data_IF_361241684537
#
_entry.id   IF_361241684537
#
_cell.length_a   1.000
_cell.length_b   1.000
_cell.length_c   1.000
_cell.angle_alpha   90.00
_cell.angle_beta   90.00
_cell.angle_gamma   90.00
#
_symmetry.space_group_name_H-M   'P 1'
#
loop_
_entity.id
_entity.type
_entity.pdbx_description
1 polymer ?
#
# COMPACT_ATOMS: atom_id res chain seq x y z
N UNK A 1 7.18 11.46 -6.23
CA UNK A 1 7.49 9.84 -5.26
C UNK A 1 7.62 8.92 -6.54
N UNK A 2 8.66 8.19 -7.15
CA UNK A 2 8.49 7.21 -7.92
C UNK A 2 8.18 5.50 -6.96
N UNK A 3 7.48 4.73 -7.36
CA UNK A 3 6.70 3.78 -6.62
C UNK A 3 6.92 2.30 -7.66
N UNK A 4 7.40 2.40 -9.20
CA UNK A 4 7.13 1.31 -9.82
C UNK A 4 8.64 0.12 -9.38
N UNK A 5 9.26 0.35 -9.25
CA UNK A 5 10.23 -0.44 -8.22
C UNK A 5 10.68 -0.03 -6.91
N UNK A 6 9.77 0.14 -6.16
CA UNK A 6 9.92 0.31 -4.83
C UNK A 6 9.87 -1.33 -4.31
N UNK A 7 10.61 -1.76 -3.00
CA UNK A 7 10.38 -2.53 -2.43
C UNK A 7 9.26 -2.76 -2.07
N UNK A 8 8.45 -4.64 -2.11
CA UNK A 8 6.73 -4.40 -1.51
C UNK A 8 7.05 -4.03 -0.19
N UNK A 9 7.93 -4.03 0.66
CA UNK A 9 7.78 -4.04 2.04
C UNK A 9 7.85 -1.97 1.78
N UNK A 10 8.46 -1.64 1.73
CA UNK A 10 8.24 0.31 1.43
C UNK A 10 7.02 0.36 0.95
N UNK A 11 6.43 -0.27 0.31
CA UNK A 11 4.69 0.34 -0.15
C UNK A 11 4.24 -0.37 1.11
N UNK A 12 3.69 -1.41 1.63
CA UNK A 12 2.98 -1.08 2.66
C UNK A 12 3.90 -0.75 4.36
N UNK A 13 4.90 -0.21 4.57
CA UNK A 13 5.54 1.10 5.14
C UNK A 13 4.94 2.32 5.00
N UNK A 14 4.77 2.99 3.71
CA UNK A 14 3.95 4.14 3.52
C UNK A 14 2.38 4.28 3.94
N UNK A 15 1.66 2.61 3.68
CA UNK A 15 0.36 2.50 4.11
C UNK A 15 0.35 2.66 5.56
N UNK A 16 1.14 2.02 6.54
CA UNK A 16 0.68 1.10 7.12
C UNK A 16 1.35 2.05 8.44
N UNK A 17 0.77 2.84 9.52
CA UNK A 17 1.21 3.20 10.95
C UNK A 17 2.49 2.83 11.63
N UNK A 18 3.86 2.98 11.67
CA UNK A 18 4.47 2.44 12.20
C UNK A 18 3.96 2.09 14.02
N UNK A 19 3.25 2.38 14.56
CA UNK A 19 2.68 1.72 15.65
C UNK A 19 1.99 0.52 15.39
N UNK A 20 1.71 0.10 14.84
CA UNK A 20 1.23 -1.47 13.97
C UNK A 20 2.51 -2.28 14.07
N UNK A 21 3.61 -1.27 13.41
CA UNK A 21 4.77 -2.44 13.18
C UNK A 21 5.17 -3.31 14.17
N UNK A 22 5.30 -4.66 13.47
CA UNK A 22 6.12 -5.80 14.87
C UNK A 22 7.71 -6.08 14.34
N UNK A 23 8.44 -5.73 15.24
CA UNK A 23 10.15 -6.32 15.20
C UNK A 23 10.38 -5.97 14.47
N UNK A 24 10.37 -4.21 14.47
CA UNK A 24 11.09 -3.35 13.19
C UNK A 24 12.49 -3.93 13.49
N UNK A 25 12.98 -3.67 14.06
CA UNK A 25 14.67 -3.97 14.17
C UNK A 25 15.16 -5.19 13.66
N UNK A 26 14.26 -6.53 13.88
CA UNK A 26 14.58 -7.58 13.77
C UNK A 26 14.14 -8.10 12.61
N UNK A 27 13.69 -7.72 11.89
CA UNK A 27 13.14 -7.72 10.31
C UNK A 27 14.09 -7.25 9.30
N UNK A 28 14.09 -8.51 8.41
CA UNK A 28 14.68 -7.92 6.87
C UNK A 28 14.85 -6.46 6.51
N UNK A 29 15.69 -5.40 5.59
CA UNK A 29 14.62 -4.44 5.23
C UNK A 29 13.95 -4.24 4.44
N UNK A 30 14.01 -5.17 3.35
CA UNK A 30 12.68 -5.89 2.56
C UNK A 30 11.59 -6.72 2.92
N UNK A 31 11.69 -6.99 3.90
CA UNK A 31 10.10 -7.35 4.61
C UNK A 31 9.34 -6.82 5.84
N UNK A 32 8.11 -6.96 6.45
CA UNK A 32 7.56 -6.50 6.55
C UNK A 32 6.49 -7.02 7.91
N UNK A 33 6.57 -7.45 9.27
CA UNK A 33 5.59 -8.07 9.69
C UNK A 33 4.73 -6.89 10.79
N UNK A 34 3.58 -6.93 10.43
CA UNK A 34 3.04 -5.65 10.95
C UNK A 34 1.17 -6.44 11.95
N UNK A 35 0.92 -5.65 12.43
CA UNK A 35 -0.47 -6.41 13.29
C UNK A 35 -1.71 -5.65 12.91
N UNK A 36 -3.50 -6.07 11.90
CA UNK A 36 -3.95 -4.92 11.74
C UNK A 36 -5.58 -5.90 12.25
N UNK A 37 -5.93 -5.24 13.13
CA UNK A 37 -7.19 -5.51 13.38
C UNK A 37 -7.25 -6.66 13.94
N UNK A 38 -7.31 -8.19 13.59
CA UNK A 38 -7.71 -9.39 14.37
C UNK A 38 -6.70 -10.03 13.64
N UNK A 39 -5.41 -9.22 12.70
CA UNK A 39 -4.65 -10.06 12.05
C UNK A 39 -3.15 -9.91 12.28
N UNK A 40 -2.10 -10.61 11.95
CA UNK A 40 -0.76 -10.81 11.71
C UNK A 40 -0.13 -10.43 10.59
N UNK A 41 -0.05 -9.67 9.73
CA UNK A 41 0.60 -9.66 8.34
C UNK A 41 2.04 -9.54 8.22
N UNK A 42 2.67 -10.61 7.08
CA UNK A 42 4.04 -11.07 7.05
C UNK A 42 3.67 -11.09 5.39
N UNK A 43 4.93 -9.84 5.19
CA UNK A 43 5.23 -9.30 3.70
C UNK A 43 6.63 -10.06 3.76
N UNK A 44 6.56 -10.47 2.55
CA UNK A 44 8.01 -11.14 2.24
C UNK A 44 8.65 -10.10 1.00
N UNK A 45 10.03 -10.43 1.30
CA UNK A 45 10.96 -9.26 -0.31
C UNK A 45 10.27 -10.02 -1.30
N UNK A 46 9.59 -10.91 -1.61
CA UNK A 46 9.18 -11.38 -2.60
C UNK A 46 7.56 -10.22 -3.57
N UNK A 47 7.39 -9.67 -2.47
CA UNK A 47 5.90 -9.12 -2.38
C UNK A 47 4.67 -9.85 -2.32
N UNK A 48 4.94 -11.54 -2.04
CA UNK A 48 3.53 -12.83 -1.10
C UNK A 48 3.22 -11.62 0.09
N UNK A 49 2.08 -11.68 0.90
CA UNK A 49 1.70 -11.69 1.78
C UNK A 49 0.93 -12.79 2.28
N UNK A 50 0.91 -13.00 3.70
CA UNK A 50 0.63 -13.74 4.29
C UNK A 50 -0.12 -13.38 5.45
N UNK A 51 -1.41 -13.88 6.23
CA UNK A 51 -2.40 -13.69 7.39
C UNK A 51 -2.41 -14.69 8.10
N UNK A 52 -2.14 -14.41 9.34
CA UNK A 52 -2.53 -14.93 10.37
C UNK A 52 -3.64 -14.52 11.48
N UNK A 53 -4.32 -15.43 11.97
CA UNK A 53 -5.50 -14.51 12.81
C UNK A 53 -4.53 -13.99 14.48
N UNK A 54 -4.72 -13.15 14.60
CA UNK A 54 -3.93 -12.74 15.85
C UNK A 54 -4.54 -13.80 17.33
N UNK A 55 -3.37 -14.17 17.77
CA UNK A 55 -3.49 -14.69 19.05
C UNK A 55 -4.09 -14.02 20.20
N UNK A 56 -4.46 -14.41 21.44
CA UNK A 56 -5.38 -13.66 22.29
C UNK A 56 -3.49 -13.45 23.20
N UNK A 57 -2.89 -14.24 23.03
CA UNK A 57 -1.16 -13.77 23.40
C UNK A 57 -0.31 -13.33 22.87
N UNK A 58 -0.89 -12.70 21.74
CA UNK A 58 -0.13 -12.11 20.86
C UNK A 58 1.02 -10.82 21.57
N UNK A 59 0.74 -10.08 22.46
CA UNK A 59 1.01 -8.58 22.98
C UNK A 59 2.45 -9.45 23.13
N UNK A 60 2.60 -11.03 23.94
CA UNK A 60 3.86 -11.75 24.91
C UNK A 60 4.36 -12.51 23.66
N UNK A 61 3.84 -12.39 22.58
CA UNK A 61 4.66 -13.02 21.55
C UNK A 61 6.41 -12.15 21.23
N UNK A 62 7.33 -13.11 20.38
CA UNK A 62 8.45 -12.50 20.22
C UNK A 62 8.30 -12.56 18.51
N UNK A 63 9.27 -12.46 17.76
CA UNK A 63 9.37 -12.98 16.22
C UNK A 63 9.56 -14.14 15.45
N UNK A 64 10.06 -15.37 16.65
CA UNK A 64 10.40 -16.67 16.25
C UNK A 64 8.61 -16.78 16.24
N UNK A 65 8.12 -17.04 17.81
CA UNK A 65 6.92 -17.82 18.20
C UNK A 65 5.82 -17.15 17.26
N UNK A 66 5.97 -15.90 16.53
CA UNK A 66 5.09 -15.56 15.73
C UNK A 66 5.34 -16.28 13.78
N UNK A 67 6.46 -16.31 13.97
CA UNK A 67 6.79 -17.34 12.56
C UNK A 67 6.44 -18.91 12.80
N UNK A 68 6.98 -19.39 13.84
CA UNK A 68 6.46 -21.07 14.13
C UNK A 68 4.90 -20.75 14.01
N UNK A 69 4.28 -19.86 14.47
CA UNK A 69 2.79 -20.67 14.36
C UNK A 69 2.16 -19.73 13.04
N UNK A 70 2.55 -19.25 12.18
CA UNK A 70 2.48 -18.79 10.96
C UNK A 70 2.59 -20.65 10.14
N UNK A 71 3.83 -20.73 10.28
CA UNK A 71 4.27 -22.40 9.83
C UNK A 71 3.16 -23.36 10.12
N UNK A 72 2.79 -23.51 11.14
CA UNK A 72 2.23 -24.52 11.50
C UNK A 72 0.89 -24.41 11.74
N UNK A 73 0.10 -23.10 11.79
CA UNK A 73 -1.59 -22.97 11.82
C UNK A 73 -2.48 -23.33 10.25
N UNK A 74 -3.46 -23.81 10.69
CA UNK A 74 -4.01 -23.98 9.36
C UNK A 74 -5.11 -23.20 9.17
N UNK A 75 -5.20 -22.11 9.62
CA UNK A 75 -6.00 -20.90 9.34
C UNK A 75 -4.70 -19.74 8.50
N UNK A 76 -3.92 -19.91 8.56
CA UNK A 76 -2.82 -18.69 7.86
C UNK A 76 -4.00 -18.98 6.49
N UNK A 77 -3.69 -17.88 6.00
CA UNK A 77 -4.69 -17.28 4.42
C UNK A 77 -2.32 -16.45 3.96
N UNK A 78 -2.74 -17.81 2.88
CA UNK A 78 -1.73 -17.63 1.42
C UNK A 78 -2.80 -16.24 0.81
N UNK A 79 -2.56 -15.26 0.39
CA UNK A 79 -2.91 -14.27 -0.76
C UNK A 79 -2.56 -14.79 -1.77
N UNK A 80 -1.30 -15.19 -2.58
CA UNK A 80 -1.01 -16.10 -3.25
C UNK A 80 -1.29 -17.28 -3.80
N UNK A 81 -2.16 -18.14 -3.16
CA UNK A 81 -2.49 -19.44 -3.38
C UNK A 81 -3.99 -18.99 -4.06
N UNK A 82 -4.55 -17.85 -4.06
CA UNK A 82 -6.03 -17.66 -5.01
C UNK A 82 -5.51 -17.29 -6.36
N UNK A 83 -4.46 -16.36 -6.64
CA UNK A 83 -4.08 -15.91 -7.90
C UNK A 83 -4.00 -14.31 -7.83
N UNK A 84 -4.43 -13.61 -6.60
CA UNK A 84 -4.71 -11.83 -6.25
C UNK A 84 -4.12 -11.76 -6.19
N UNK A 85 -2.74 -11.27 -6.76
CA UNK A 85 -0.93 -10.73 -5.96
C UNK A 85 -1.31 -9.15 -5.79
N UNK A 86 -2.31 -8.36 -6.14
CA UNK A 86 -2.16 -7.13 -6.13
C UNK A 86 -2.75 -6.46 -4.79
N UNK A 87 -1.81 -5.30 -4.54
CA UNK A 87 -1.92 -4.71 -2.76
C UNK A 87 -3.43 -4.38 -2.60
N UNK A 88 -4.16 -3.78 -3.74
CA UNK A 88 -5.50 -3.41 -3.45
C UNK A 88 -6.67 -5.00 -3.22
N UNK A 89 -6.11 -5.94 -3.29
CA UNK A 89 -6.84 -7.06 -2.97
C UNK A 89 -6.93 -7.42 -1.49
N UNK A 90 -5.64 -7.35 -1.45
CA UNK A 90 -4.95 -7.80 0.36
C UNK A 90 -5.39 -6.57 0.98
N UNK A 91 -5.13 -5.44 0.71
CA UNK A 91 -5.97 -3.98 1.20
C UNK A 91 -7.12 -4.33 1.81
N UNK A 92 -8.06 -4.83 0.74
CA UNK A 92 -9.87 -5.08 0.62
C UNK A 92 -10.12 -6.04 1.63
N UNK A 93 -9.62 -7.10 1.64
CA UNK A 93 -9.38 -8.56 3.09
C UNK A 93 -9.03 -7.75 4.14
N UNK A 94 -7.94 -7.67 4.33
CA UNK A 94 -7.69 -6.50 5.28
C UNK A 94 -9.27 -5.68 5.84
N UNK A 95 -9.82 -5.35 5.07
CA UNK A 95 -10.48 -3.86 5.30
C UNK A 95 -9.98 -2.69 6.13
N UNK A 96 -8.93 -2.42 4.99
CA UNK A 96 -7.87 -1.79 5.77
C UNK A 96 -8.89 -0.31 5.72
N UNK A 97 -8.20 0.78 6.30
CA UNK A 97 -9.14 2.06 6.50
C UNK A 97 -8.63 3.18 6.15
N UNK A 98 -8.28 3.69 4.84
CA UNK A 98 -6.73 4.91 4.99
C UNK A 98 -7.21 5.90 6.37
N UNK A 99 -6.55 6.56 6.76
CA UNK A 99 -6.70 7.63 7.95
C UNK A 99 -6.65 8.90 7.38
N UNK A 100 -7.65 9.58 7.45
CA UNK A 100 -7.86 11.06 6.75
C UNK A 100 -8.15 12.11 7.54
N UNK A 101 -8.05 11.65 8.63
CA UNK A 101 -8.06 12.97 9.91
C UNK A 101 -6.47 13.54 9.82
N UNK A 102 -5.58 12.87 9.99
CA UNK A 102 -4.12 13.11 10.56
C UNK A 102 -3.52 13.61 9.25
N UNK A 103 -3.58 15.21 8.70
CA UNK A 103 -2.48 16.06 8.02
C UNK A 103 -3.20 17.62 8.43
N UNK A 104 -1.90 18.23 8.32
CA UNK A 104 -2.10 19.54 8.71
C UNK A 104 -1.84 20.11 6.76
N UNK A 105 -1.40 18.93 6.15
CA UNK A 105 -0.77 19.04 4.78
C UNK A 105 -1.97 18.51 3.79
N UNK A 106 -2.85 18.70 3.74
CA UNK A 106 -4.12 18.17 2.68
C UNK A 106 -3.18 18.68 1.53
N UNK A 107 -3.46 18.43 0.32
CA UNK A 107 -2.48 18.56 -0.46
C UNK A 107 -3.64 18.22 -2.16
N UNK A 108 -3.01 18.97 -3.29
CA UNK A 108 -3.24 17.70 -4.36
C UNK A 108 -2.33 16.82 -5.02
N UNK A 109 -2.39 15.65 -5.30
CA UNK A 109 -1.58 14.64 -5.69
C UNK A 109 -1.93 14.23 -7.18
N UNK A 110 -1.00 14.12 -8.05
CA UNK A 110 -0.85 13.44 -9.26
C UNK A 110 -0.46 11.94 -8.94
N UNK A 111 -1.43 11.32 -9.84
CA UNK A 111 -1.35 9.68 -9.36
C UNK A 111 -1.12 9.37 -10.90
N UNK A 112 -0.04 8.84 -11.61
CA UNK A 112 0.22 7.72 -13.01
C UNK A 112 0.11 6.53 -12.49
N UNK A 113 -0.17 5.97 -13.30
CA UNK A 113 -0.31 4.31 -12.82
C UNK A 113 -0.49 3.47 -14.66
N UNK A 114 0.73 2.49 -14.82
CA UNK A 114 1.33 2.03 -15.87
C UNK A 114 0.56 0.32 -16.57
N UNK A 115 0.76 0.33 -17.29
CA UNK A 115 0.55 -1.31 -17.41
C UNK A 115 2.18 -1.42 -17.51
N UNK A 116 2.55 -2.80 -16.81
CA UNK A 116 3.95 -3.13 -16.91
C UNK A 116 4.39 -3.92 -18.17
N UNK A 117 3.62 -4.23 -19.10
CA UNK A 117 3.88 -4.64 -20.28
C UNK A 117 4.24 -3.59 -21.42
N UNK A 118 3.39 -2.50 -21.14
CA UNK A 118 3.54 -1.22 -22.08
C UNK A 118 3.25 0.18 -21.33
N UNK A 119 4.33 0.53 -20.69
CA UNK A 119 4.30 1.51 -19.60
C UNK A 119 4.35 2.57 -20.46
N UNK A 120 5.16 2.70 -21.42
CA UNK A 120 4.80 4.16 -22.81
C UNK A 120 3.67 4.30 -23.29
N UNK A 121 2.87 3.40 -23.23
CA UNK A 121 1.91 3.23 -24.31
C UNK A 121 0.55 3.47 -23.94
N UNK A 122 0.39 3.00 -22.59
CA UNK A 122 -0.70 2.57 -21.74
C UNK A 122 -0.76 3.30 -19.82
N UNK A 123 -0.85 4.45 -19.87
CA UNK A 123 -0.69 5.08 -18.70
C UNK A 123 -2.15 5.59 -18.48
N UNK A 124 -2.26 5.40 -16.95
CA UNK A 124 -3.32 6.49 -17.23
C UNK A 124 -3.49 7.39 -15.66
N UNK A 125 -3.23 8.53 -16.02
CA UNK A 125 -3.39 9.77 -14.54
C UNK A 125 -4.68 10.86 -14.32
N UNK A 126 -4.17 10.88 -13.00
CA UNK A 126 -5.67 11.73 -12.12
C UNK A 126 -4.88 12.46 -11.37
N UNK A 127 -5.57 13.20 -10.81
CA UNK A 127 -5.67 14.24 -9.78
C UNK A 127 -6.69 13.79 -8.56
N UNK A 128 -6.11 13.71 -7.11
CA UNK A 128 -6.92 13.73 -6.31
C UNK A 128 -6.78 15.18 -5.48
N UNK A 129 -7.48 15.38 -5.24
CA UNK A 129 -7.37 17.02 -4.39
C UNK A 129 -7.69 16.91 -3.14
N UNK A 130 -6.94 17.99 -2.22
CA UNK A 130 -7.23 17.82 -0.98
C UNK A 130 -6.87 16.62 0.01
N UNK A 131 -6.14 15.65 -0.60
CA UNK A 131 -5.87 14.27 0.73
C UNK A 131 -4.49 14.46 1.10
N UNK A 132 -4.72 13.58 2.01
CA UNK A 132 -3.15 13.19 2.39
C UNK A 132 -2.36 12.33 1.12
N UNK A 133 -1.03 12.09 1.32
CA UNK A 133 -0.17 10.90 0.45
C UNK A 133 -0.80 9.72 0.68
N UNK A 134 -0.94 9.21 2.14
CA UNK A 134 -1.23 7.74 2.83
C UNK A 134 -2.94 7.53 1.68
N UNK A 135 -3.71 8.17 1.39
CA UNK A 135 -5.06 8.05 1.22
C UNK A 135 -4.89 7.92 -0.39
N UNK A 136 -3.68 8.97 -1.05
CA UNK A 136 -3.72 8.97 -2.43
C UNK A 136 -3.03 8.01 -2.75
N UNK A 137 -2.03 6.95 -2.10
CA UNK A 137 -1.21 5.95 -2.25
C UNK A 137 -2.33 4.92 -1.71
N UNK A 138 -3.59 5.03 -1.25
CA UNK A 138 -4.44 3.72 -0.77
C UNK A 138 -5.22 3.78 -1.77
N UNK A 139 -5.32 4.86 -2.64
CA UNK A 139 -6.25 5.00 -3.78
C UNK A 139 -6.00 4.61 -4.83
N UNK A 140 -4.81 4.92 -5.13
CA UNK A 140 -4.13 4.24 -6.71
C UNK A 140 -3.63 2.83 -6.02
N UNK A 141 -3.45 2.25 -4.95
CA UNK A 141 -3.54 0.58 -5.09
C UNK A 141 -4.75 0.10 -5.39
N UNK A 142 -5.98 0.86 -4.66
CA UNK A 142 -7.00 0.51 -5.12
C UNK A 142 -7.78 0.34 -6.26
N UNK A 143 -6.98 1.38 -7.40
CA UNK A 143 -7.36 1.93 -8.32
C UNK A 143 -6.49 0.95 -9.20
N UNK A 144 -5.40 0.34 -9.32
CA UNK A 144 -4.52 -0.80 -10.06
C UNK A 144 -5.24 -2.21 -10.04
N UNK A 145 -5.73 -2.39 -8.71
CA UNK A 145 -6.81 -3.59 -8.50
C UNK A 145 -7.88 -3.45 -9.57
N UNK A 146 -8.39 -2.19 -9.86
CA UNK A 146 -9.89 -2.26 -10.55
C UNK A 146 -9.40 -2.51 -11.91
N UNK A 147 -7.91 -1.97 -12.30
CA UNK A 147 -7.85 -1.90 -13.39
C UNK A 147 -7.50 -3.46 -14.41
N UNK A 148 -6.52 -4.04 -13.29
CA UNK A 148 -6.22 -5.29 -13.30
C UNK A 148 -7.47 -6.39 -13.57
N UNK A 149 -8.50 -6.07 -12.70
CA UNK A 149 -9.93 -6.93 -12.74
C UNK A 149 -10.74 -6.79 -13.89
N UNK A 150 -10.88 -5.61 -14.88
CA UNK A 150 -11.30 -4.55 -15.70
C UNK A 150 -10.48 -5.46 -16.84
N UNK A 151 -9.25 -5.84 -17.18
CA UNK A 151 -8.32 -6.47 -17.91
C UNK A 151 -8.22 -8.09 -18.07
N UNK A 152 -9.31 -8.49 -17.03
CA UNK A 152 -9.19 -10.22 -16.77
C UNK A 152 -7.77 -10.46 -16.04
N UNK A 153 -6.87 -9.61 -15.57
CA UNK A 153 -5.95 -9.70 -14.96
C UNK A 153 -4.77 -10.18 -16.28
N UNK A 154 -4.91 -9.65 -17.63
CA UNK A 154 -4.37 -9.88 -18.77
C UNK A 154 -3.07 -8.84 -18.77
N UNK A 155 -3.34 -7.56 -17.56
CA UNK A 155 -2.35 -6.77 -18.11
C UNK A 155 -2.20 -6.65 -16.37
N UNK A 156 -0.94 -6.34 -15.71
CA UNK A 156 -0.61 -6.01 -14.93
C UNK A 156 -0.45 -3.98 -14.61
N UNK A 157 -1.48 -3.54 -13.50
CA UNK A 157 -0.94 -1.92 -13.76
C UNK A 157 -0.44 -1.55 -12.08
N UNK A 158 0.40 -0.97 -12.37
CA UNK A 158 1.18 -0.47 -10.76
C UNK A 158 1.43 0.81 -10.95
N UNK A 159 1.36 1.60 -9.48
CA UNK A 159 1.58 2.57 -9.52
C UNK A 159 2.66 2.71 -9.60
N UNK A 160 3.70 4.06 -11.57
CA UNK A 160 4.71 4.45 -11.15
C UNK A 160 4.53 5.55 -10.34
N UNK A 161 4.07 6.24 -10.23
CA UNK A 161 4.41 7.67 -9.45
C UNK A 161 3.35 8.43 -8.73
N UNK A 162 3.46 9.11 -8.00
CA UNK A 162 2.58 9.95 -6.93
C UNK A 162 3.02 11.26 -6.94
N UNK A 163 2.92 12.31 -7.36
CA UNK A 163 3.99 13.43 -7.05
C UNK A 163 2.25 14.71 -6.62
N UNK A 164 3.16 15.66 -5.40
CA UNK A 164 2.62 16.59 -5.00
C UNK A 164 2.52 17.98 -6.02
N UNK A 165 1.31 18.31 -6.03
CA UNK A 165 1.12 19.48 -7.17
C UNK A 165 1.65 20.63 -6.42
N UNK A 166 2.34 21.83 -6.38
CA UNK A 166 2.42 22.87 -6.23
C UNK A 166 1.02 23.83 -6.76
N UNK A 167 0.19 24.08 -6.25
CA UNK A 167 -0.46 25.71 -6.21
C UNK A 167 0.41 26.19 -6.77
N UNK A 168 0.25 26.94 -8.02
CA UNK A 168 1.08 28.00 -8.68
C UNK A 168 -0.03 29.25 -7.48
N UNK A 169 0.76 30.09 -7.14
CA UNK A 169 -0.09 31.51 -6.75
C UNK A 169 -0.19 31.93 -7.39
N UNK A 170 -1.15 32.33 -7.83
CA UNK A 170 -1.58 33.22 -9.05
C UNK A 170 -0.70 34.78 -8.20
N UNK A 171 -0.20 35.38 -8.39
CA UNK A 171 0.36 37.03 -8.20
C UNK A 171 -0.64 37.61 -8.53
N UNK A 172 -1.87 37.84 -7.98
CA UNK A 172 -2.45 38.75 -8.39
C UNK A 172 -1.46 39.93 -8.58
N UNK A 173 -1.24 40.74 -9.72
CA UNK A 173 -1.28 41.98 -10.59
C UNK A 173 -1.75 42.79 -9.87
N UNK A 174 -1.91 43.55 -8.79
CA UNK A 174 -3.41 44.69 -9.11
C UNK A 174 -2.35 45.86 -9.86
N UNK A 175 -3.17 45.76 -10.87
CA UNK A 175 -3.30 47.41 -11.39
C UNK A 175 -3.56 47.97 -10.85
N UNK A 176 -2.57 49.42 -10.19
CA UNK A 176 -2.85 50.72 -9.59
C UNK A 176 -3.44 51.16 -11.10
N UNK A 177 -4.24 52.32 -10.99
CA UNK A 177 -4.71 52.96 -11.88
C UNK A 177 -4.44 54.22 -11.24
#
# INVERSE_FOLDING_TARGET
>A
MELLHAAPADIWRLLIPAANWMFADDMPEDELMFHYRDHIYFVNGDGSVLALPKPASFERMDASECLQLLATSDETVDFDDNGEFDYGFVLKQMGYIAPTRRSREKAAYRIEIVNTILPQSMSTQYELKRVSFDFALYHALMRCHELNRRSNWEYEHEVKRIDKVEQRTEEHVRFQV
#
